data_IF_729128752587
#
_entry.id   IF_729128752587
#
_cell.length_a   1.000
_cell.length_b   1.000
_cell.length_c   1.000
_cell.angle_alpha   90.00
_cell.angle_beta   90.00
_cell.angle_gamma   90.00
#
_symmetry.space_group_name_H-M   'P 1'
#
loop_
_entity.id
_entity.type
_entity.pdbx_description
1 polymer ?
#
# COMPACT_ATOMS: atom_id res chain seq x y z
N UNK A 1 -5.27 -15.87 8.64
CA UNK A 1 -5.62 -15.14 7.52
C UNK A 1 -4.37 -15.01 6.75
N UNK A 2 -4.55 -14.45 4.79
CA UNK A 2 -3.22 -14.54 4.78
C UNK A 2 -2.23 -13.26 4.62
N UNK A 3 -1.19 -13.27 4.63
CA UNK A 3 -0.56 -11.75 5.26
C UNK A 3 -0.47 -10.79 3.87
N UNK A 4 -0.42 -11.59 2.43
CA UNK A 4 -0.07 -11.41 1.43
C UNK A 4 -1.24 -10.44 0.78
N UNK A 5 -2.45 -10.44 1.62
CA UNK A 5 -3.74 -9.80 1.21
C UNK A 5 -3.51 -8.54 1.62
N UNK A 6 -2.88 -8.29 2.45
CA UNK A 6 -2.79 -6.96 3.55
C UNK A 6 -1.24 -5.83 3.39
N UNK A 7 -1.73 -4.72 3.44
CA UNK A 7 0.00 -4.23 3.36
C UNK A 7 0.71 -4.83 4.31
N UNK A 8 1.77 -4.69 4.66
CA UNK A 8 2.62 -5.23 5.39
C UNK A 8 2.78 -3.94 6.20
N UNK A 9 3.69 -3.59 7.38
CA UNK A 9 3.73 -2.45 8.22
C UNK A 9 4.38 -1.13 7.52
N UNK A 10 5.40 -1.86 7.31
CA UNK A 10 6.61 -0.87 6.31
C UNK A 10 5.94 -0.42 4.79
N UNK A 11 4.79 -0.99 4.66
CA UNK A 11 4.44 -0.16 3.35
C UNK A 11 3.11 0.49 3.43
N UNK A 12 2.42 -0.01 4.94
CA UNK A 12 1.72 0.75 5.33
C UNK A 12 1.85 2.45 5.93
N UNK A 13 3.37 2.75 7.05
CA UNK A 13 3.88 3.45 6.98
C UNK A 13 4.24 4.24 6.15
N UNK A 14 4.78 3.57 4.74
CA UNK A 14 5.08 4.47 3.58
C UNK A 14 3.93 5.65 2.99
N UNK A 15 2.81 4.52 2.92
CA UNK A 15 1.75 5.33 2.25
C UNK A 15 0.75 6.70 3.62
N UNK A 16 1.22 6.75 4.37
CA UNK A 16 0.94 7.66 5.59
C UNK A 16 1.81 8.20 5.25
N UNK A 17 2.95 8.58 5.22
CA UNK A 17 4.13 9.48 5.30
C UNK A 17 4.18 9.81 4.07
N UNK A 18 3.58 9.21 2.94
CA UNK A 18 2.96 9.95 1.09
C UNK A 18 2.13 10.88 1.72
N UNK A 19 1.07 10.99 3.04
CA UNK A 19 -0.28 11.67 3.12
C UNK A 19 -1.66 11.10 2.68
N UNK A 20 -1.17 9.38 1.82
CA UNK A 20 -2.62 8.83 1.69
C UNK A 20 -3.17 7.61 2.80
N UNK A 21 -4.29 8.09 3.18
CA UNK A 21 -4.85 6.82 3.87
C UNK A 21 -6.90 6.44 3.45
N UNK A 22 -6.20 5.35 3.58
CA UNK A 22 -7.51 4.58 2.67
C UNK A 22 -8.37 3.63 3.51
N UNK A 23 -9.51 3.96 3.64
CA UNK A 23 -10.45 3.16 4.46
C UNK A 23 -10.21 1.70 4.27
N UNK A 24 -10.08 1.49 5.59
CA UNK A 24 -9.82 -0.45 5.83
C UNK A 24 -10.31 -0.63 7.12
N UNK A 25 -10.64 -1.97 6.99
CA UNK A 25 -11.01 -2.78 8.19
C UNK A 25 -10.02 -3.13 9.28
N UNK A 26 -9.03 -3.05 8.62
CA UNK A 26 -7.38 -3.65 9.58
C UNK A 26 -6.23 -2.64 9.43
N UNK A 27 -5.48 -2.70 10.53
CA UNK A 27 -4.53 -1.81 11.16
C UNK A 27 -3.32 -2.59 11.68
N UNK A 28 -2.26 -2.10 11.34
CA UNK A 28 -1.01 -2.33 12.05
C UNK A 28 -1.03 -1.48 13.61
N UNK A 29 -1.24 -2.19 14.39
CA UNK A 29 -1.08 -1.19 16.31
C UNK A 29 0.14 -2.11 16.77
N UNK A 30 0.93 -1.18 17.40
CA UNK A 30 2.02 -1.29 18.33
C UNK A 30 1.38 -2.15 19.83
N UNK A 31 2.07 -3.23 19.76
CA UNK A 31 1.56 -3.94 21.16
C UNK A 31 2.63 -3.65 22.17
N UNK A 32 3.74 -2.66 21.91
CA UNK A 32 4.79 -2.49 22.69
C UNK A 32 5.77 -1.48 21.78
N UNK A 33 6.69 -0.78 22.35
CA UNK A 33 7.85 -0.41 21.56
C UNK A 33 8.29 -0.56 20.56
N UNK A 34 8.25 -2.04 20.36
CA UNK A 34 9.42 -2.75 19.14
C UNK A 34 7.91 -3.57 18.51
N UNK A 35 7.25 -4.40 19.16
CA UNK A 35 6.70 -5.21 18.59
C UNK A 35 4.97 -4.88 17.48
N UNK A 36 4.73 -5.16 16.47
CA UNK A 36 3.64 -4.43 16.08
C UNK A 36 2.11 -5.99 15.69
N UNK A 37 1.18 -5.37 15.83
CA UNK A 37 0.23 -6.49 15.51
C UNK A 37 -0.99 -6.13 14.46
N UNK A 38 -1.11 -7.01 13.61
CA UNK A 38 -2.07 -6.48 12.64
C UNK A 38 -3.60 -6.67 13.21
N UNK A 39 -4.79 -6.10 13.17
CA UNK A 39 -5.99 -5.71 14.21
C UNK A 39 -6.98 -5.20 13.35
N UNK A 40 -8.04 -5.88 13.38
CA UNK A 40 -9.47 -5.11 13.07
C UNK A 40 -10.28 -4.52 13.54
N UNK A 41 -9.43 -4.68 15.11
CA UNK A 41 -10.05 -3.29 16.36
C UNK A 41 -8.96 -2.14 16.43
N UNK A 42 -9.21 -0.90 16.20
CA UNK A 42 -7.70 0.20 17.26
C UNK A 42 -8.00 -0.49 18.49
N UNK A 43 -6.62 -0.46 18.56
CA UNK A 43 -6.28 -0.73 20.09
C UNK A 43 -6.37 1.05 20.69
N UNK A 44 -6.84 0.43 22.34
CA UNK A 44 -7.12 1.75 22.95
C UNK A 44 -6.20 2.77 22.93
N UNK A 45 -6.56 3.83 23.68
CA UNK A 45 -5.71 5.39 23.54
C UNK A 45 -4.55 5.23 23.84
N UNK A 46 -3.58 5.30 22.83
CA UNK A 46 -2.14 5.40 23.07
C UNK A 46 -1.40 4.91 22.34
N UNK A 47 -1.64 4.16 21.56
CA UNK A 47 -1.03 3.15 20.70
C UNK A 47 -0.54 3.88 19.43
N UNK A 48 0.30 3.57 18.68
CA UNK A 48 0.49 3.93 17.27
C UNK A 48 -0.12 2.93 16.27
N UNK A 49 -1.04 3.27 15.32
CA UNK A 49 -1.70 2.73 14.57
C UNK A 49 -1.44 3.24 12.49
N UNK A 50 -1.50 2.46 11.86
CA UNK A 50 -0.82 2.44 10.25
C UNK A 50 -2.58 1.68 9.98
N UNK A 51 -2.76 2.11 9.12
CA UNK A 51 -3.91 1.74 8.40
C UNK A 51 -3.02 0.43 7.15
N UNK A 52 -3.62 -0.54 7.81
CA UNK A 52 -3.48 -1.68 6.84
C UNK A 52 -4.29 -2.44 5.42
N UNK A 53 -4.08 -1.67 4.47
CA UNK A 53 -5.09 -1.59 3.52
C UNK A 53 -5.10 -3.01 2.44
N UNK A 54 -6.17 -3.72 2.37
CA UNK A 54 -6.47 -4.82 1.47
C UNK A 54 -5.97 -4.29 0.14
N UNK A 55 -4.93 -5.30 -0.56
CA UNK A 55 -5.17 -5.29 -2.51
C UNK A 55 -5.97 -4.92 -2.94
N UNK A 56 -7.23 -5.16 -2.89
CA UNK A 56 -8.50 -4.70 -3.02
C UNK A 56 -8.93 -3.41 -2.92
N UNK A 57 -8.42 -2.62 -1.75
CA UNK A 57 -8.52 -1.44 -1.14
C UNK A 57 -7.84 -0.90 -2.15
N UNK A 58 -6.45 -0.89 -2.27
CA UNK A 58 -5.67 -0.22 -3.03
C UNK A 58 -5.92 -0.25 -4.75
N UNK A 59 -6.49 -0.98 -5.11
CA UNK A 59 -6.56 -1.33 -6.32
C UNK A 59 -8.25 -0.53 -6.88
N UNK A 60 -7.96 -0.42 -6.00
CA UNK A 60 -9.74 0.84 -6.36
C UNK A 60 -9.36 2.04 -6.24
N UNK A 61 -7.97 2.43 -5.66
CA UNK A 61 -7.76 3.91 -6.20
C UNK A 61 -6.78 4.36 -7.35
N UNK A 62 -6.59 3.15 -7.89
CA UNK A 62 -5.34 3.30 -8.89
C UNK A 62 -6.35 3.83 -10.20
N UNK A 63 -4.96 4.26 -11.01
CA UNK A 63 -6.19 4.62 -12.21
C UNK A 63 -6.13 3.78 -12.99
N UNK A 64 -7.05 3.81 -14.02
CA UNK A 64 -6.89 3.04 -15.23
C UNK A 64 -5.92 2.95 -16.04
N UNK A 65 -5.82 1.41 -16.49
CA UNK A 65 -4.86 0.41 -17.02
C UNK A 65 -3.77 0.33 -16.02
N UNK A 66 -3.82 0.25 -14.59
CA UNK A 66 -2.91 -0.39 -13.29
C UNK A 66 -2.85 -2.01 -13.51
N UNK A 67 -2.23 -2.47 -13.75
CA UNK A 67 -1.63 -3.97 -13.60
C UNK A 67 -1.21 -4.36 -13.03
N UNK A 68 -1.28 -5.95 -12.47
CA UNK A 68 -0.54 -6.59 -11.10
C UNK A 68 -0.41 -7.58 -11.77
N UNK A 69 1.21 -8.51 -11.36
CA UNK A 69 1.27 -9.47 -12.09
C UNK A 69 2.04 -10.25 -11.26
N UNK A 70 1.83 -11.78 -11.14
CA UNK A 70 2.19 -12.53 -10.24
C UNK A 70 3.15 -13.54 -10.91
N UNK A 71 4.57 -13.03 -10.47
CA UNK A 71 5.91 -13.67 -11.49
C UNK A 71 6.64 -14.56 -9.83
N UNK A 72 7.14 -15.86 -10.77
CA UNK A 72 7.75 -16.68 -10.04
C UNK A 72 8.70 -16.57 -9.00
N UNK A 73 9.37 -15.15 -9.21
CA UNK A 73 10.41 -14.53 -7.99
C UNK A 73 10.00 -13.57 -7.64
N UNK A 74 9.17 -12.64 -7.65
CA UNK A 74 8.82 -11.19 -7.62
C UNK A 74 7.21 -11.41 -8.09
N UNK A 75 6.32 -10.30 -7.47
CA UNK A 75 5.11 -9.65 -7.57
C UNK A 75 5.08 -8.27 -8.43
N UNK A 76 4.86 -7.70 -9.71
CA UNK A 76 4.86 -6.49 -9.94
C UNK A 76 3.57 -5.92 -9.90
N UNK A 77 3.24 -4.35 -9.65
CA UNK A 77 2.53 -3.34 -10.32
C UNK A 77 2.83 -2.44 -10.96
N UNK A 78 2.27 -2.46 -11.86
CA UNK A 78 2.39 -1.01 -13.42
C UNK A 78 1.53 -0.66 -13.50
N UNK A 79 1.75 0.75 -14.17
CA UNK A 79 0.76 1.48 -15.00
C UNK A 79 1.31 1.58 -16.26
N UNK A 80 0.54 1.82 -17.42
CA UNK A 80 1.22 2.79 -18.43
C UNK A 80 0.58 4.08 -18.53
N UNK A 81 1.35 4.97 -18.58
CA UNK A 81 1.38 6.38 -18.68
C UNK A 81 2.42 6.91 -20.14
N UNK A 82 1.45 7.34 -20.85
CA UNK A 82 2.38 7.54 -22.29
C UNK A 82 2.92 6.70 -22.94
N UNK A 83 4.17 7.22 -23.20
CA UNK A 83 5.21 6.38 -23.93
C UNK A 83 5.88 5.71 -22.76
N UNK A 84 6.00 5.77 -21.44
CA UNK A 84 6.36 5.35 -20.60
C UNK A 84 5.73 4.65 -19.21
N UNK A 85 6.50 3.48 -18.96
CA UNK A 85 5.77 2.26 -18.06
C UNK A 85 6.63 2.27 -16.72
N UNK A 86 5.86 2.50 -15.44
CA UNK A 86 6.19 2.69 -14.40
C UNK A 86 5.94 1.18 -13.54
N UNK A 87 6.79 0.50 -13.98
CA UNK A 87 6.60 -1.02 -12.95
C UNK A 87 7.53 -0.99 -11.85
N UNK A 88 6.85 -1.72 -10.81
CA UNK A 88 7.35 -1.92 -9.30
C UNK A 88 7.67 -3.23 -9.10
N UNK A 89 8.45 -3.87 -8.35
CA UNK A 89 8.73 -5.31 -7.99
C UNK A 89 8.52 -5.58 -6.48
N UNK A 90 7.91 -6.01 -5.87
CA UNK A 90 7.75 -6.40 -4.67
C UNK A 90 7.64 -7.82 -3.76
N UNK A 91 7.91 -8.58 -2.91
CA UNK A 91 7.51 -9.48 -2.41
C UNK A 91 6.02 -10.00 -2.26
N UNK A 92 5.10 -9.31 -1.87
CA UNK A 92 3.86 -8.68 -1.21
C UNK A 92 3.17 -8.12 -2.14
N UNK A 93 2.34 -8.85 -3.04
CA UNK A 93 1.66 -8.16 -4.41
C UNK A 93 0.86 -6.63 -4.20
N UNK A 94 0.59 -6.67 -2.31
CA UNK A 94 0.00 -5.23 -1.82
C UNK A 94 0.68 -4.41 -1.81
N UNK A 95 2.13 -4.80 -1.72
CA UNK A 95 3.14 -3.73 -1.19
C UNK A 95 3.62 -3.19 -2.61
N UNK A 96 3.54 -3.63 -4.01
CA UNK A 96 3.88 -3.31 -4.72
C UNK A 96 2.86 -2.37 -5.88
N UNK A 97 1.69 -2.56 -5.34
CA UNK A 97 0.24 -1.79 -5.64
C UNK A 97 0.74 -0.29 -4.77
N UNK A 98 1.27 -0.49 -3.13
CA UNK A 98 0.83 0.84 -2.27
C UNK A 98 1.88 1.43 -3.37
N UNK A 99 3.33 1.01 -2.97
CA UNK A 99 4.34 1.92 -4.26
C UNK A 99 4.01 2.46 -5.54
N UNK A 100 3.36 1.76 -5.84
CA UNK A 100 2.88 2.32 -7.34
C UNK A 100 1.75 3.35 -7.03
N UNK A 101 0.62 3.34 -6.18
CA UNK A 101 0.00 4.54 -5.75
C UNK A 101 0.31 5.80 -5.14
N UNK A 102 1.37 5.59 -4.31
CA UNK A 102 2.22 6.30 -3.93
C UNK A 102 2.78 7.57 -5.36
N UNK A 103 3.73 6.63 -6.10
CA UNK A 103 4.15 7.01 -7.50
C UNK A 103 3.20 7.92 -8.03
N UNK A 104 2.17 7.10 -8.42
CA UNK A 104 1.04 7.81 -9.21
C UNK A 104 0.55 9.38 -8.21
N UNK A 105 0.07 9.22 -7.20
CA UNK A 105 -0.18 10.40 -6.97
C UNK A 105 0.72 11.85 -6.54
N UNK A 106 2.10 11.25 -6.48
CA UNK A 106 3.11 12.24 -6.52
C UNK A 106 3.55 12.45 -8.31
N UNK A 107 3.42 11.70 -9.05
CA UNK A 107 3.29 12.67 -10.57
C UNK A 107 2.15 13.76 -10.73
N UNK A 108 0.36 13.01 -10.25
CA UNK A 108 -0.42 13.89 -10.43
C UNK A 108 -0.19 14.99 -9.88
N UNK A 109 0.46 15.46 -8.63
CA UNK A 109 0.94 16.61 -8.07
C UNK A 109 1.40 17.14 -8.52
N UNK A 110 2.88 16.77 -9.25
CA UNK A 110 4.18 17.72 -10.45
C UNK A 110 3.17 18.18 -11.71
N UNK A 111 2.58 17.17 -12.51
CA UNK A 111 1.74 17.92 -13.48
C UNK A 111 0.83 19.53 -13.57
N UNK A 112 0.83 19.66 -12.05
CA UNK A 112 -0.30 20.96 -11.69
C UNK A 112 0.53 21.79 -11.24
N UNK A 113 1.98 21.68 -11.20
CA UNK A 113 3.04 23.37 -11.18
C UNK A 113 3.63 23.57 -12.76
#
# INVERSE_FOLDING_TARGET
>A
MNPLNYASLEASKRLVEAGIVLETDFYWASVDMENWSLCTIPHKVGFKEYPAPSMSEVWRELPYAATIYKGPRYNSAWIEHGMDNTEIYKNNPTDALIDLLIWVRKEASNDHT
#
